data_IF_998430731379
#
_entry.id   IF_998430731379
#
_cell.length_a   1.000
_cell.length_b   1.000
_cell.length_c   1.000
_cell.angle_alpha   90.00
_cell.angle_beta   90.00
_cell.angle_gamma   90.00
#
_symmetry.space_group_name_H-M   'P 1'
#
loop_
_entity.id
_entity.type
_entity.pdbx_description
1 polymer ?
#
# COMPACT_ATOMS: atom_id res chain seq x y z
N UNK A 1 59.08 -19.04 -27.37
CA UNK A 1 57.77 -20.05 -26.97
C UNK A 1 57.15 -19.05 -25.61
N UNK A 2 56.26 -17.93 -26.22
CA UNK A 2 55.10 -17.05 -25.24
C UNK A 2 54.13 -17.70 -24.68
N UNK A 3 54.08 -18.51 -23.99
CA UNK A 3 52.97 -19.10 -23.09
C UNK A 3 51.99 -18.23 -22.32
N UNK A 4 51.20 -17.65 -22.84
CA UNK A 4 50.04 -16.98 -22.78
C UNK A 4 49.26 -17.50 -21.16
N UNK A 5 49.18 -16.69 -20.30
CA UNK A 5 48.41 -17.21 -19.02
C UNK A 5 47.18 -16.48 -18.97
N UNK A 6 46.03 -17.35 -19.48
CA UNK A 6 44.39 -17.10 -19.74
C UNK A 6 43.81 -17.51 -17.96
N UNK A 7 44.26 -15.64 -17.28
CA UNK A 7 43.31 -15.43 -16.35
C UNK A 7 41.79 -15.99 -16.09
N UNK A 8 41.67 -16.75 -15.37
CA UNK A 8 40.37 -17.61 -14.95
C UNK A 8 39.50 -16.74 -14.33
N UNK A 9 38.19 -16.33 -15.52
CA UNK A 9 37.25 -15.84 -14.82
C UNK A 9 36.25 -15.36 -13.53
N UNK A 10 36.85 -14.73 -13.26
CA UNK A 10 36.11 -14.34 -11.33
C UNK A 10 34.67 -14.88 -11.47
N UNK A 11 33.82 -16.04 -11.11
CA UNK A 11 32.83 -16.15 -10.83
C UNK A 11 32.32 -15.27 -10.19
N UNK A 12 31.77 -14.20 -10.39
CA UNK A 12 31.02 -13.17 -9.71
C UNK A 12 30.30 -13.65 -9.07
N UNK A 13 30.31 -14.37 -7.78
CA UNK A 13 29.06 -14.47 -6.31
C UNK A 13 28.17 -13.93 -6.56
N UNK A 14 26.88 -13.63 -6.43
CA UNK A 14 26.37 -12.58 -6.55
C UNK A 14 25.42 -12.42 -4.81
N UNK A 15 26.36 -10.73 -5.14
CA UNK A 15 25.71 -10.65 -3.51
C UNK A 15 24.76 -10.30 -3.22
N UNK A 16 24.48 -11.20 -1.22
CA UNK A 16 23.60 -11.55 -0.78
C UNK A 16 22.82 -10.10 -0.75
N UNK A 17 21.18 -9.99 -0.78
CA UNK A 17 20.11 -8.82 -0.81
C UNK A 17 20.39 -8.70 0.42
N UNK A 18 20.20 -7.03 0.47
CA UNK A 18 21.03 -6.83 1.62
C UNK A 18 19.33 -7.34 2.72
N UNK A 19 19.97 -8.12 3.57
CA UNK A 19 19.20 -8.67 4.82
C UNK A 19 18.20 -7.52 5.44
N UNK A 20 17.27 -7.76 5.33
CA UNK A 20 16.04 -7.24 6.79
C UNK A 20 16.37 -7.42 7.96
N UNK A 21 16.52 -6.23 8.81
CA UNK A 21 17.36 -6.30 10.02
C UNK A 21 15.46 -6.25 11.03
N UNK A 22 16.00 -7.06 12.63
CA UNK A 22 14.75 -6.73 13.16
C UNK A 22 14.25 -5.14 13.28
N UNK A 23 15.16 -4.54 13.68
CA UNK A 23 14.98 -3.30 13.37
C UNK A 23 14.38 -2.91 12.86
N UNK A 24 14.46 -2.65 11.07
CA UNK A 24 13.91 -2.46 10.22
C UNK A 24 12.29 -2.85 10.32
N UNK A 25 12.16 -4.26 10.54
CA UNK A 25 10.75 -5.00 10.80
C UNK A 25 10.09 -4.10 12.00
N UNK A 26 10.31 -4.19 13.11
CA UNK A 26 9.98 -2.73 14.22
C UNK A 26 9.50 -1.67 13.89
N UNK A 27 10.01 -0.89 13.16
CA UNK A 27 9.90 -0.10 12.87
C UNK A 27 8.87 0.63 11.84
N UNK A 28 8.90 -0.69 11.05
CA UNK A 28 7.88 -0.91 10.32
C UNK A 28 6.33 -1.35 10.68
N UNK A 29 6.73 -2.34 11.48
CA UNK A 29 5.38 -2.24 13.05
C UNK A 29 4.99 -1.27 13.16
N UNK A 30 5.64 -0.57 13.85
CA UNK A 30 5.30 0.84 14.46
C UNK A 30 4.81 1.73 13.31
N UNK A 31 5.35 2.40 12.36
CA UNK A 31 4.89 3.02 11.53
C UNK A 31 3.07 2.35 11.32
N UNK A 32 2.93 1.06 10.77
CA UNK A 32 1.92 0.46 10.42
C UNK A 32 1.01 0.76 11.47
N UNK A 33 1.12 0.35 13.13
CA UNK A 33 -0.08 0.72 13.91
C UNK A 33 -0.16 2.44 14.08
N UNK A 34 0.60 3.36 13.46
CA UNK A 34 0.18 4.56 13.81
C UNK A 34 -1.12 4.70 13.00
N UNK A 35 -0.92 3.59 11.77
CA UNK A 35 -2.11 4.12 10.34
C UNK A 35 -3.16 3.71 10.52
N UNK A 36 -3.62 2.41 12.01
CA UNK A 36 -4.45 1.59 11.80
C UNK A 36 -5.35 2.44 13.10
N UNK A 37 -6.59 2.74 12.77
CA UNK A 37 -7.71 3.33 13.26
C UNK A 37 -8.13 2.53 14.80
N UNK A 38 -8.07 1.10 14.35
CA UNK A 38 -8.39 0.32 15.83
C UNK A 38 -7.37 0.19 16.48
N UNK A 39 -6.12 0.39 16.13
CA UNK A 39 -5.10 0.18 17.55
C UNK A 39 -4.66 1.30 18.26
N UNK A 40 -5.13 1.97 18.05
CA UNK A 40 -5.26 3.81 18.47
C UNK A 40 -5.99 3.45 19.84
N UNK A 41 -7.26 3.04 19.86
CA UNK A 41 -8.42 2.17 20.85
C UNK A 41 -7.57 1.22 21.81
N UNK A 42 -7.05 0.52 21.45
CA UNK A 42 -6.57 -0.85 21.90
C UNK A 42 -5.29 -0.37 22.74
N UNK A 43 -5.67 -0.20 24.04
CA UNK A 43 -4.71 -0.30 25.00
C UNK A 43 -3.50 -1.10 24.61
N UNK A 44 -2.26 0.22 24.49
CA UNK A 44 -0.86 -0.09 23.71
C UNK A 44 0.11 -1.40 23.85
N UNK A 45 -0.47 -2.16 25.00
CA UNK A 45 0.82 -2.93 25.94
C UNK A 45 1.25 -4.35 25.08
N UNK A 46 0.28 -5.04 24.57
CA UNK A 46 0.95 -6.38 23.90
C UNK A 46 0.11 -6.54 22.32
N UNK A 47 -0.09 -5.76 21.03
CA UNK A 47 0.01 -6.34 20.02
C UNK A 47 1.08 -6.89 19.16
N UNK A 48 0.61 -8.40 18.21
CA UNK A 48 2.40 -8.82 18.11
C UNK A 48 1.85 -8.00 16.48
N UNK A 49 2.72 -8.49 15.98
CA UNK A 49 3.59 -8.25 14.75
C UNK A 49 2.44 -8.79 14.01
N UNK A 50 1.82 -9.71 14.12
CA UNK A 50 0.96 -10.59 12.95
C UNK A 50 -0.32 -10.03 13.09
N UNK A 51 -0.67 -9.87 14.50
CA UNK A 51 -1.64 -8.66 14.22
C UNK A 51 -1.96 -7.84 14.04
N UNK A 52 -1.15 -6.96 14.28
CA UNK A 52 -0.30 -5.72 13.07
C UNK A 52 -0.64 -5.70 12.17
N UNK A 53 0.09 -6.56 11.11
CA UNK A 53 -0.24 -6.77 9.71
C UNK A 53 -1.32 -7.41 9.17
N UNK A 54 -1.95 -8.05 10.11
CA UNK A 54 -3.74 -8.75 9.99
C UNK A 54 -4.75 -7.46 10.00
N UNK A 55 -4.76 -6.64 10.75
CA UNK A 55 -5.43 -5.80 11.27
C UNK A 55 -4.83 -4.30 10.10
N UNK A 56 -4.04 -4.49 9.47
CA UNK A 56 -3.25 -3.62 8.16
C UNK A 56 -3.89 -4.27 6.96
N UNK A 57 -3.74 -5.60 6.65
CA UNK A 57 -4.73 -6.33 5.75
C UNK A 57 -6.18 -6.11 5.82
N UNK A 58 -6.71 -6.12 6.87
CA UNK A 58 -8.12 -5.68 6.83
C UNK A 58 -8.39 -4.34 6.27
N UNK A 59 -7.68 -3.65 7.01
CA UNK A 59 -7.99 -1.75 6.68
C UNK A 59 -7.80 -1.41 5.53
N UNK A 60 -6.60 -1.79 4.79
CA UNK A 60 -6.28 -1.76 3.63
C UNK A 60 -7.83 -2.81 2.52
N UNK A 61 -8.55 -3.38 2.97
CA UNK A 61 -9.92 -4.10 2.10
C UNK A 61 -11.25 -3.35 2.48
N UNK A 62 -11.33 -2.95 3.99
CA UNK A 62 -12.24 -2.05 4.30
C UNK A 62 -12.29 -0.87 3.08
N UNK A 63 -11.10 0.05 3.23
CA UNK A 63 -10.69 1.30 2.57
C UNK A 63 -11.06 1.07 1.02
N UNK A 64 -10.70 -0.14 0.29
CA UNK A 64 -10.99 -0.72 -1.03
C UNK A 64 -12.58 -0.85 -0.94
N UNK A 65 -13.23 -0.84 -0.22
CA UNK A 65 -14.59 -1.47 0.10
C UNK A 65 -15.13 0.12 -0.18
N UNK A 66 -15.00 0.79 1.06
CA UNK A 66 -15.11 2.49 1.09
C UNK A 66 -15.19 2.87 -0.04
N UNK A 67 -14.16 3.04 -1.30
CA UNK A 67 -13.80 3.60 -2.52
C UNK A 67 -15.05 2.93 -3.18
N UNK A 68 -15.08 1.51 -3.58
CA UNK A 68 -16.12 1.00 -4.39
C UNK A 68 -17.38 1.75 -4.03
N UNK A 69 -17.57 1.21 -2.75
CA UNK A 69 -19.06 1.60 -2.51
C UNK A 69 -19.13 3.29 -2.45
N UNK A 70 -18.07 3.94 -2.53
CA UNK A 70 -18.18 5.61 -3.14
C UNK A 70 -18.13 5.97 -4.35
N UNK A 71 -17.64 5.18 -4.99
CA UNK A 71 -17.93 4.94 -6.64
C UNK A 71 -19.39 5.04 -7.38
N UNK A 72 -19.74 3.54 -6.69
CA UNK A 72 -20.95 3.47 -7.05
C UNK A 72 -21.98 4.25 -6.78
N UNK A 73 -22.57 4.56 -5.21
CA UNK A 73 -22.74 5.70 -4.69
C UNK A 73 -23.11 7.20 -5.55
N UNK A 74 -21.73 7.67 -6.26
CA UNK A 74 -21.49 8.92 -6.84
C UNK A 74 -21.89 8.47 -8.04
N UNK A 75 -21.84 7.50 -8.91
CA UNK A 75 -22.55 6.97 -10.19
C UNK A 75 -23.94 7.00 -10.44
N UNK A 76 -24.33 6.31 -9.00
CA UNK A 76 -26.28 6.71 -9.00
C UNK A 76 -26.18 7.87 -8.92
N UNK A 77 -25.83 8.81 -8.53
CA UNK A 77 -25.79 10.46 -7.83
C UNK A 77 -26.33 11.10 -9.21
N UNK A 78 -24.92 10.73 -10.51
CA UNK A 78 -24.57 11.17 -11.73
C UNK A 78 -25.58 10.89 -12.30
N UNK A 79 -26.36 9.65 -12.29
CA UNK A 79 -27.51 9.42 -13.09
C UNK A 79 -28.45 9.68 -12.92
N UNK A 80 -28.97 9.87 -11.63
CA UNK A 80 -30.33 10.72 -11.15
C UNK A 80 -29.86 12.25 -11.85
N UNK A 81 -29.18 12.84 -11.76
CA UNK A 81 -28.69 14.15 -12.09
C UNK A 81 -29.22 14.78 -13.65
N UNK A 82 -30.45 15.35 -13.64
CA UNK A 82 -30.61 15.88 -15.13
C UNK A 82 -29.61 16.22 -15.94
N UNK A 83 -29.10 15.29 -16.55
CA UNK A 83 -27.67 15.86 -17.61
C UNK A 83 -27.15 16.97 -17.94
N UNK A 84 -28.51 17.85 -18.51
CA UNK A 84 -28.71 19.18 -18.47
C UNK A 84 -28.17 19.80 -17.64
N UNK A 85 -28.34 19.56 -16.76
CA UNK A 85 -27.88 20.76 -15.53
C UNK A 85 -26.59 21.00 -15.24
N UNK A 86 -26.28 22.31 -15.30
CA UNK A 86 -24.66 22.93 -14.40
C UNK A 86 -24.13 22.30 -13.64
N UNK A 87 -24.86 22.19 -13.03
CA UNK A 87 -24.21 21.11 -11.29
C UNK A 87 -23.39 19.43 -12.34
N UNK A 88 -24.85 18.49 -13.14
CA UNK A 88 -24.26 17.58 -13.52
C UNK A 88 -22.65 17.95 -14.54
N UNK A 89 -22.73 19.23 -14.67
CA UNK A 89 -21.59 19.70 -15.64
C UNK A 89 -19.91 19.80 -14.97
N UNK A 90 -20.11 20.42 -13.97
CA UNK A 90 -19.48 20.69 -12.85
C UNK A 90 -19.10 19.38 -11.93
N UNK A 91 -19.52 18.69 -11.67
CA UNK A 91 -18.84 17.12 -11.91
C UNK A 91 -18.43 16.51 -12.79
N UNK A 92 -18.58 16.43 -13.83
CA UNK A 92 -18.14 15.82 -14.88
C UNK A 92 -16.60 16.35 -14.73
N UNK A 93 -16.49 17.82 -14.78
CA UNK A 93 -15.38 18.69 -15.35
C UNK A 93 -14.06 18.33 -13.88
N UNK A 94 -14.46 17.58 -12.91
CA UNK A 94 -13.45 17.50 -11.94
C UNK A 94 -13.50 16.07 -11.52
N UNK A 95 -14.05 15.10 -12.64
CA UNK A 95 -13.38 13.69 -12.50
C UNK A 95 -13.03 12.87 -13.33
N UNK A 96 -12.70 14.12 -14.61
CA UNK A 96 -11.77 14.05 -16.00
C UNK A 96 -10.61 14.46 -16.04
N UNK A 97 -10.05 15.11 -14.97
CA UNK A 97 -8.76 15.45 -14.78
C UNK A 97 -8.17 13.98 -14.20
#
# INVERSE_FOLDING_TARGET
MSGSRRGRPSSRVPAPAPRITEDQVADLVSKLQRLLPHIRNARSDRVSAAKVLQETCNYIRSLHREVDDLSDRLGQLLESIDADTAQAALIRSLLIQ
#
